data_IF_665319018857
#
_entry.id   IF_665319018857
#
_cell.length_a   1.000
_cell.length_b   1.000
_cell.length_c   1.000
_cell.angle_alpha   90.00
_cell.angle_beta   90.00
_cell.angle_gamma   90.00
#
_symmetry.space_group_name_H-M   'P 1'
#
loop_
_entity.id
_entity.type
_entity.pdbx_description
1 polymer ?
#
# COMPACT_ATOMS: atom_id res chain seq x y z
N UNK A 1 8.35 61.47 37.53
CA UNK A 1 7.11 61.43 36.13
C UNK A 1 7.76 60.11 35.76
N UNK A 2 7.96 58.83 36.13
CA UNK A 2 6.99 57.76 36.31
C UNK A 2 6.07 57.81 34.94
N UNK A 3 6.41 56.77 34.13
CA UNK A 3 5.83 55.52 34.06
C UNK A 3 6.68 54.95 32.89
N UNK A 4 6.72 53.83 33.28
CA UNK A 4 6.43 51.98 32.51
C UNK A 4 5.26 51.45 33.18
N UNK A 5 4.39 51.02 32.72
CA UNK A 5 4.35 50.15 31.99
C UNK A 5 2.66 50.32 31.21
N UNK A 6 2.41 49.28 30.18
CA UNK A 6 1.13 48.97 29.85
C UNK A 6 1.41 48.07 28.93
N UNK A 7 1.67 46.56 29.50
CA UNK A 7 1.89 44.83 28.87
C UNK A 7 0.12 45.24 27.92
N UNK A 8 -0.11 44.98 26.71
CA UNK A 8 -0.84 44.42 26.19
C UNK A 8 -0.80 43.25 25.92
N UNK A 9 -0.68 41.96 26.39
CA UNK A 9 -1.24 41.02 26.28
C UNK A 9 -2.05 40.70 25.39
N UNK A 10 -2.06 39.76 24.04
CA UNK A 10 -3.57 39.33 23.59
C UNK A 10 -3.07 38.58 22.56
N UNK A 11 -2.48 37.37 22.80
CA UNK A 11 -2.96 36.27 21.24
C UNK A 11 -3.11 36.58 20.30
N UNK A 12 -1.58 36.74 19.80
CA UNK A 12 -2.21 36.09 18.30
C UNK A 12 -2.60 34.68 18.71
N UNK A 13 -4.06 34.28 18.00
CA UNK A 13 -4.28 32.96 17.23
C UNK A 13 -3.47 32.08 16.38
N UNK A 14 -3.54 31.07 17.42
CA UNK A 14 -2.33 30.54 16.32
C UNK A 14 -3.55 29.91 15.46
N UNK A 15 -2.71 29.73 14.16
CA UNK A 15 -3.59 29.59 13.55
C UNK A 15 -4.06 27.49 13.48
N UNK A 16 -5.19 27.06 14.19
CA UNK A 16 -6.00 26.32 14.46
C UNK A 16 -5.75 25.67 12.64
N UNK A 17 -5.05 25.02 12.25
CA UNK A 17 -5.06 24.20 11.03
C UNK A 17 -6.51 23.03 11.49
N UNK A 18 -7.40 23.70 10.59
CA UNK A 18 -8.56 22.93 10.45
C UNK A 18 -8.20 22.11 9.32
N UNK A 19 -8.42 20.57 9.72
CA UNK A 19 -8.38 19.46 8.82
C UNK A 19 -8.61 19.63 7.35
N UNK A 20 -9.67 20.96 7.30
CA UNK A 20 -10.16 20.98 5.87
C UNK A 20 -8.94 21.75 5.29
N UNK A 21 -7.65 22.26 5.67
CA UNK A 21 -6.24 22.95 4.56
C UNK A 21 -5.72 21.98 3.94
N UNK A 22 -6.07 20.04 4.59
CA UNK A 22 -5.32 19.12 3.46
C UNK A 22 -5.02 19.15 1.87
N UNK A 23 -4.27 19.79 1.32
CA UNK A 23 -4.43 19.48 0.14
C UNK A 23 -5.83 18.18 -0.70
N UNK A 24 -6.04 18.27 -1.53
CA UNK A 24 -7.20 17.36 -1.85
C UNK A 24 -6.45 16.35 -2.39
N UNK A 25 -5.55 16.04 -2.50
CA UNK A 25 -4.21 14.94 -3.08
C UNK A 25 -4.26 13.98 -2.01
N UNK A 26 -3.85 14.62 -0.83
CA UNK A 26 -3.70 13.66 0.43
C UNK A 26 -4.83 13.07 0.39
N UNK A 27 -6.32 13.52 0.94
CA UNK A 27 -7.74 12.97 0.54
C UNK A 27 -7.63 11.81 -0.31
N UNK A 28 -7.36 12.01 -1.90
CA UNK A 28 -7.60 11.13 -2.61
C UNK A 28 -6.59 9.92 -2.61
N UNK A 29 -5.19 10.15 -1.92
CA UNK A 29 -4.55 8.97 -1.94
C UNK A 29 -4.58 8.52 -0.53
N UNK A 30 -5.25 9.13 0.51
CA UNK A 30 -5.57 8.37 2.07
C UNK A 30 -6.54 7.46 1.59
N UNK A 31 -7.71 7.23 0.52
CA UNK A 31 -8.78 6.44 0.75
C UNK A 31 -8.20 5.45 -0.51
N UNK A 32 -7.59 6.22 -1.70
CA UNK A 32 -7.05 4.75 -2.50
C UNK A 32 -6.09 3.93 -1.64
N UNK A 33 -5.54 4.27 -0.69
CA UNK A 33 -4.36 3.61 0.03
C UNK A 33 -5.40 2.69 1.22
N UNK A 34 -6.08 3.55 1.64
CA UNK A 34 -7.31 2.22 2.28
C UNK A 34 -7.90 1.50 1.61
N UNK A 35 -8.76 1.49 0.58
CA UNK A 35 -9.49 0.65 -0.15
C UNK A 35 -8.18 -0.53 -0.70
N UNK A 36 -6.88 0.11 -1.10
CA UNK A 36 -5.73 -0.79 -1.46
C UNK A 36 -5.46 -1.98 -0.20
N UNK A 37 -5.39 -1.54 0.92
CA UNK A 37 -4.87 -2.12 2.10
C UNK A 37 -6.01 -2.92 2.83
N UNK A 38 -7.11 -1.95 2.82
CA UNK A 38 -8.57 -3.41 2.90
C UNK A 38 -8.17 -4.78 1.87
N UNK A 39 -8.33 -4.27 0.95
CA UNK A 39 -8.82 -5.44 -0.36
C UNK A 39 -7.31 -6.23 -0.44
N UNK A 40 -6.28 -5.64 -0.04
CA UNK A 40 -5.23 -6.45 0.02
C UNK A 40 -4.76 -7.22 1.28
N UNK A 41 -5.65 -6.85 2.21
CA UNK A 41 -5.87 -7.82 3.96
C UNK A 41 -7.02 -8.76 3.41
N UNK A 42 -8.00 -8.21 2.76
CA UNK A 42 -9.47 -9.73 2.51
C UNK A 42 -8.42 -10.55 2.11
N UNK A 43 -8.02 -10.25 0.61
CA UNK A 43 -7.24 -11.32 -0.30
C UNK A 43 -6.36 -12.28 0.84
N UNK A 44 -5.60 -11.47 1.51
CA UNK A 44 -4.55 -12.10 2.52
C UNK A 44 -5.14 -13.27 3.20
N UNK A 45 -6.48 -12.76 3.98
CA UNK A 45 -7.43 -13.86 4.94
C UNK A 45 -7.82 -14.68 3.86
N UNK A 46 -8.63 -14.15 2.69
CA UNK A 46 -9.68 -15.37 2.24
C UNK A 46 -8.89 -16.56 1.40
N UNK A 47 -7.68 -16.15 0.55
CA UNK A 47 -6.95 -17.03 0.17
C UNK A 47 -6.28 -18.38 0.70
N UNK A 48 -5.63 -18.18 1.76
CA UNK A 48 -5.37 -19.74 2.25
C UNK A 48 -6.79 -20.42 3.11
N UNK A 49 -7.86 -19.67 2.85
CA UNK A 49 -8.85 -20.60 3.43
C UNK A 49 -9.72 -21.08 2.18
N UNK A 50 -9.60 -20.52 1.05
CA UNK A 50 -9.71 -21.23 -0.52
C UNK A 50 -9.19 -21.83 -0.83
N UNK A 51 -7.60 -22.07 -0.69
CA UNK A 51 -6.90 -22.67 -0.97
C UNK A 51 -7.11 -24.01 -0.09
N UNK A 52 -6.78 -24.27 1.55
CA UNK A 52 -7.36 -25.28 2.17
C UNK A 52 -9.00 -25.81 2.00
N UNK A 53 -9.80 -25.03 2.03
CA UNK A 53 -11.19 -26.00 1.88
C UNK A 53 -11.77 -25.86 0.52
N UNK A 54 -11.09 -25.32 -0.55
CA UNK A 54 -12.03 -25.19 -2.14
C UNK A 54 -11.15 -25.94 -2.50
N UNK A 55 -9.94 -26.11 -2.91
CA UNK A 55 -9.03 -26.55 -3.32
C UNK A 55 -7.99 -27.68 -2.68
N UNK A 56 -8.31 -28.19 -1.39
CA UNK A 56 -8.08 -28.93 -0.95
C UNK A 56 -6.39 -29.30 -0.53
N UNK A 57 -5.83 -27.84 -0.74
CA UNK A 57 -4.34 -27.79 -0.32
C UNK A 57 -4.10 -28.34 0.80
N UNK A 58 -2.97 -28.84 1.28
CA UNK A 58 -2.03 -29.16 2.41
C UNK A 58 -1.46 -27.89 3.06
N UNK A 59 -1.56 -27.37 4.29
CA UNK A 59 -1.07 -26.53 5.14
C UNK A 59 0.14 -26.51 4.58
N UNK A 60 1.09 -27.68 4.65
CA UNK A 60 2.49 -26.83 3.84
C UNK A 60 2.43 -26.68 2.28
N UNK A 61 1.84 -26.54 1.55
CA UNK A 61 1.91 -25.81 0.45
C UNK A 61 1.02 -24.86 0.30
N UNK A 62 0.17 -24.36 1.27
CA UNK A 62 -0.56 -23.10 1.49
C UNK A 62 0.86 -22.41 1.85
N UNK A 63 1.48 -22.83 3.30
CA UNK A 63 2.85 -22.06 3.70
C UNK A 63 3.76 -22.02 3.11
N UNK A 64 4.01 -23.05 1.46
CA UNK A 64 5.11 -22.38 0.92
C UNK A 64 4.68 -21.39 -0.34
N UNK A 65 3.55 -21.17 -0.69
CA UNK A 65 2.75 -20.36 -1.46
C UNK A 65 2.91 -18.71 -0.82
N UNK A 66 2.22 -19.08 0.25
CA UNK A 66 2.32 -17.76 1.17
C UNK A 66 3.62 -17.06 1.84
N UNK A 67 5.08 -17.98 1.73
CA UNK A 67 5.74 -17.92 1.85
C UNK A 67 6.75 -17.15 0.88
N UNK A 68 7.05 -17.74 -0.26
CA UNK A 68 7.07 -17.15 -1.50
C UNK A 68 6.89 -15.85 -2.55
N UNK A 69 5.44 -15.85 -2.35
CA UNK A 69 5.24 -14.57 -2.66
C UNK A 69 5.49 -13.19 -1.20
N UNK A 70 5.48 -13.63 -0.31
CA UNK A 70 5.88 -12.60 0.93
C UNK A 70 7.13 -12.04 0.59
N UNK A 71 7.95 -13.40 0.57
CA UNK A 71 8.94 -12.95 0.09
C UNK A 71 9.37 -12.15 -0.82
N UNK A 72 8.64 -12.62 -2.06
CA UNK A 72 8.95 -11.47 -3.35
C UNK A 72 8.60 -10.04 -3.47
N UNK A 73 7.50 -10.22 -2.65
CA UNK A 73 6.76 -8.31 -2.18
C UNK A 73 7.99 -7.75 -1.75
N UNK A 74 8.85 -8.34 -0.69
CA UNK A 74 10.22 -7.82 0.11
C UNK A 74 10.88 -7.29 -0.47
N UNK A 75 11.22 -8.27 -1.68
CA UNK A 75 12.41 -8.16 -2.22
C UNK A 75 12.21 -7.12 -3.37
N UNK A 76 11.29 -7.43 -4.18
CA UNK A 76 10.41 -6.15 -5.31
C UNK A 76 10.63 -4.57 -4.57
N UNK A 77 9.96 -4.95 -3.06
CA UNK A 77 9.64 -3.54 -2.35
C UNK A 77 11.41 -3.05 -2.22
N UNK A 78 12.52 -3.06 -1.79
CA UNK A 78 14.07 -2.82 -2.06
C UNK A 78 14.18 -2.38 -3.28
N UNK A 79 14.38 -3.21 -4.45
CA UNK A 79 14.70 -3.12 -5.41
C UNK A 79 13.79 -1.72 -6.51
N UNK A 80 12.73 -1.73 -6.00
CA UNK A 80 11.66 -0.86 -6.38
C UNK A 80 11.84 1.04 -5.75
N UNK A 81 12.31 0.63 -4.24
CA UNK A 81 12.82 2.03 -3.42
C UNK A 81 14.61 2.23 -4.24
N UNK A 82 15.48 1.03 -4.35
CA UNK A 82 16.83 1.66 -5.04
C UNK A 82 16.34 2.45 -6.54
N UNK A 83 15.67 1.88 -7.43
CA UNK A 83 15.19 2.60 -8.98
C UNK A 83 14.64 3.67 -8.69
N UNK A 84 13.60 4.08 -7.43
CA UNK A 84 12.79 5.05 -7.85
C UNK A 84 13.62 6.31 -7.23
N UNK A 85 14.55 5.78 -6.27
CA UNK A 85 15.47 7.29 -5.69
C UNK A 85 16.92 7.21 -6.67
N UNK A 86 16.91 6.38 -7.71
CA UNK A 86 18.08 7.04 -8.76
C UNK A 86 17.46 7.05 -10.00
N UNK A 87 15.96 7.26 -10.04
CA UNK A 87 15.42 7.66 -11.45
C UNK A 87 14.51 9.38 -10.84
N UNK A 88 13.99 9.64 -9.73
CA UNK A 88 13.52 10.29 -8.89
C UNK A 88 12.42 10.65 -9.38
N UNK A 89 11.31 9.79 -10.19
CA UNK A 89 10.19 9.61 -11.08
C UNK A 89 9.31 8.74 -9.70
N UNK A 90 9.19 8.77 -8.46
CA UNK A 90 8.23 8.37 -7.39
C UNK A 90 6.71 8.03 -8.06
N UNK A 91 6.03 9.12 -8.89
CA UNK A 91 4.94 9.00 -8.96
C UNK A 91 4.21 7.79 -10.15
N UNK A 92 5.41 7.96 -11.18
CA UNK A 92 5.21 6.97 -11.86
C UNK A 92 5.41 5.75 -11.74
N UNK A 93 6.16 4.79 -11.28
CA UNK A 93 6.36 3.74 -10.20
C UNK A 93 5.43 3.41 -9.14
N UNK A 94 4.87 4.26 -8.42
CA UNK A 94 3.25 4.00 -7.88
C UNK A 94 2.15 3.86 -8.40
N UNK A 95 1.99 4.12 -9.83
CA UNK A 95 1.15 4.25 -10.87
C UNK A 95 1.25 3.09 -11.42
N UNK A 96 1.67 2.28 -11.59
CA UNK A 96 2.48 0.81 -12.45
C UNK A 96 2.34 -0.21 -11.41
N UNK A 97 2.58 0.20 -10.38
CA UNK A 97 2.72 -0.71 -8.98
C UNK A 97 0.89 -0.91 -8.74
N UNK A 98 0.27 0.36 -8.40
CA UNK A 98 -1.28 0.24 -8.27
C UNK A 98 -2.22 -0.17 -10.12
N UNK A 99 -1.65 0.13 -10.78
CA UNK A 99 -2.00 -0.71 -12.29
C UNK A 99 -2.05 -2.12 -12.40
N UNK A 100 -0.63 -2.84 -11.81
CA UNK A 100 -0.86 -3.77 -11.91
C UNK A 100 -1.35 -4.97 -10.51
N UNK A 101 -1.69 -4.02 -9.52
CA UNK A 101 -2.60 -4.78 -8.52
C UNK A 101 -4.13 -4.73 -8.72
N UNK A 102 -4.22 -3.94 -9.57
CA UNK A 102 -5.98 -4.02 -9.76
C UNK A 102 -6.11 -4.81 -10.92
N UNK A 103 -5.59 -4.66 -11.73
CA UNK A 103 -5.24 -5.79 -13.09
C UNK A 103 -5.66 -7.26 -12.38
N UNK A 104 -4.47 -7.95 -11.33
CA UNK A 104 -4.52 -8.81 -11.01
C UNK A 104 -5.39 -8.99 -9.88
N UNK A 105 -6.00 -8.49 -9.17
CA UNK A 105 -7.09 -9.00 -8.22
C UNK A 105 -8.23 -9.73 -8.70
N UNK A 106 -8.76 -9.32 -9.75
CA UNK A 106 -9.93 -10.10 -10.75
C UNK A 106 -9.97 -11.30 -11.36
N UNK A 107 -8.49 -11.61 -11.38
CA UNK A 107 -7.75 -13.23 -11.74
C UNK A 107 -8.19 -14.16 -10.38
N UNK A 108 -8.29 -13.67 -9.31
CA UNK A 108 -8.21 -14.89 -8.01
C UNK A 108 -9.64 -15.66 -8.30
N UNK A 109 -10.51 -14.99 -8.30
CA UNK A 109 -11.90 -15.80 -8.25
C UNK A 109 -12.05 -16.87 -9.44
N UNK A 110 -11.30 -16.36 -10.40
CA UNK A 110 -11.03 -17.02 -11.74
C UNK A 110 -9.77 -18.48 -11.39
N UNK A 111 -9.48 -18.79 -10.62
CA UNK A 111 -8.18 -19.77 -10.39
C UNK A 111 -8.88 -21.01 -10.37
N UNK A 112 -8.69 -21.69 -11.08
CA UNK A 112 -8.96 -22.92 -11.00
C UNK A 112 -8.03 -24.06 -10.08
N UNK A 113 -7.03 -23.58 -10.58
CA UNK A 113 -5.91 -24.44 -10.12
C UNK A 113 -5.28 -23.92 -8.81
N UNK A 114 -3.68 -24.32 -8.40
CA UNK A 114 -2.60 -24.00 -6.96
C UNK A 114 -2.11 -23.33 -8.09
N UNK A 115 -1.34 -23.60 -9.15
CA UNK A 115 -0.39 -22.64 -10.37
C UNK A 115 -1.21 -21.67 -10.48
N UNK A 116 -2.21 -21.27 -10.79
CA UNK A 116 -3.15 -20.46 -11.12
C UNK A 116 -3.06 -18.93 -10.09
N UNK A 117 -3.55 -19.79 -8.95
CA UNK A 117 -3.73 -19.45 -7.41
C UNK A 117 -2.09 -18.45 -7.72
N UNK A 118 -1.05 -19.36 -6.98
CA UNK A 118 0.30 -18.88 -6.77
C UNK A 118 0.91 -17.79 -8.30
N UNK A 119 0.14 -17.86 -9.21
CA UNK A 119 0.93 -16.88 -10.49
C UNK A 119 0.36 -15.30 -9.85
N UNK A 120 -1.29 -16.02 -10.06
CA UNK A 120 -1.81 -14.29 -9.53
C UNK A 120 -1.64 -13.83 -8.28
N UNK A 121 -1.10 -14.66 -7.18
CA UNK A 121 -0.70 -14.48 -6.13
C UNK A 121 0.84 -13.44 -6.58
N UNK A 122 1.55 -14.02 -7.02
CA UNK A 122 3.25 -13.77 -6.63
C UNK A 122 3.16 -12.67 -8.17
N UNK A 123 2.32 -11.98 -9.02
CA UNK A 123 1.79 -10.99 -9.66
C UNK A 123 1.69 -9.50 -8.61
N UNK A 124 0.33 -10.56 -7.72
CA UNK A 124 0.13 -9.10 -6.86
C UNK A 124 1.05 -8.52 -5.88
N UNK A 125 1.86 -9.29 -5.53
CA UNK A 125 3.11 -9.07 -4.69
C UNK A 125 4.19 -8.47 -5.15
N UNK A 126 4.50 -8.39 -6.46
CA UNK A 126 4.54 -7.60 -7.52
C UNK A 126 4.65 -6.49 -7.13
N UNK A 127 3.43 -6.23 -7.52
CA UNK A 127 2.11 -4.95 -7.50
C UNK A 127 2.74 -3.81 -6.31
N UNK A 128 2.73 -4.85 -5.18
CA UNK A 128 2.76 -4.30 -3.79
C UNK A 128 4.46 -3.56 -3.65
N UNK A 129 5.04 -4.65 -4.09
CA UNK A 129 6.54 -4.37 -3.88
C UNK A 129 6.73 -2.62 -4.64
N UNK A 130 6.49 -2.72 -5.98
CA UNK A 130 6.73 -1.51 -6.92
C UNK A 130 5.88 -0.32 -6.55
N UNK A 131 4.27 -0.49 -5.66
CA UNK A 131 4.39 1.04 -5.01
C UNK A 131 4.10 1.48 -3.27
N UNK A 132 5.06 0.49 -3.08
CA UNK A 132 5.90 0.62 -2.29
C UNK A 132 6.50 1.21 -1.18
N UNK A 133 7.68 1.11 -1.82
CA UNK A 133 8.79 1.95 -1.67
C UNK A 133 8.58 3.73 -1.97
N UNK A 134 7.87 3.61 -3.42
CA UNK A 134 7.05 5.36 -3.85
C UNK A 134 6.55 5.74 -2.85
N UNK A 135 5.46 5.18 -2.42
CA UNK A 135 4.57 5.52 -1.51
C UNK A 135 4.89 5.93 -0.18
N UNK A 136 6.01 5.14 0.12
CA UNK A 136 6.42 5.37 1.41
C UNK A 136 7.28 6.84 1.87
N UNK A 137 7.79 7.12 0.27
CA UNK A 137 8.87 8.00 0.00
C UNK A 137 8.06 9.61 -0.44
N UNK A 138 7.02 9.32 -0.90
CA UNK A 138 5.97 10.84 -1.05
C UNK A 138 5.41 11.23 0.39
N UNK A 139 5.12 10.93 1.00
CA UNK A 139 4.58 11.16 2.15
C UNK A 139 5.97 11.42 3.48
#
# INVERSE_FOLDING_TARGET
MHRQPSDNDSDSPSPHRTIHSLPTGIWVLGFVSMFMDISSELIHSLLPVFMGTVLGASMSTIGWVEGVAEATASITKIFSGVISDYLGKRKWLAALGYGLAAMTKPVFPLANSIAWVFGARFVDRIGKGIRGAPRDALV
#
